data_IF_991831527726
#
_entry.id   IF_991831527726
#
_cell.length_a   1.000
_cell.length_b   1.000
_cell.length_c   1.000
_cell.angle_alpha   90.00
_cell.angle_beta   90.00
_cell.angle_gamma   90.00
#
_symmetry.space_group_name_H-M   'P 1'
#
loop_
_entity.id
_entity.type
_entity.pdbx_description
1 polymer ?
#
# COMPACT_ATOMS: atom_id res chain seq x y z
N UNK A 1 18.75 -43.11 51.99
CA UNK A 1 19.26 -41.83 50.79
C UNK A 1 19.15 -41.92 49.56
N UNK A 2 17.37 -41.86 49.07
CA UNK A 2 17.25 -41.45 47.47
C UNK A 2 16.12 -40.37 46.87
N UNK A 3 15.36 -39.91 48.46
CA UNK A 3 14.58 -39.15 48.08
C UNK A 3 15.15 -37.39 47.35
N UNK A 4 16.30 -37.18 47.71
CA UNK A 4 16.74 -36.07 47.05
C UNK A 4 17.27 -35.94 46.39
N UNK A 5 17.89 -37.36 45.09
CA UNK A 5 18.03 -37.23 43.81
C UNK A 5 17.28 -37.40 42.83
N UNK A 6 15.72 -38.01 43.47
CA UNK A 6 14.73 -37.50 42.28
C UNK A 6 14.17 -36.57 41.97
N UNK A 7 14.37 -35.40 43.26
CA UNK A 7 13.97 -34.04 43.44
C UNK A 7 14.41 -33.05 42.25
N UNK A 8 15.91 -33.41 41.99
CA UNK A 8 16.84 -32.33 41.57
C UNK A 8 16.94 -33.13 39.86
N UNK A 9 16.19 -34.67 39.41
CA UNK A 9 16.03 -35.28 37.95
C UNK A 9 14.76 -34.81 37.62
N UNK A 10 13.65 -34.28 38.57
CA UNK A 10 12.10 -33.58 37.87
C UNK A 10 12.66 -32.23 37.85
N UNK A 11 13.28 -31.56 38.71
CA UNK A 11 13.41 -30.05 38.40
C UNK A 11 14.70 -29.85 36.76
N UNK A 12 15.40 -30.59 36.67
CA UNK A 12 16.21 -30.71 35.12
C UNK A 12 15.35 -31.20 33.93
N UNK A 13 14.19 -31.89 33.88
CA UNK A 13 13.38 -31.63 32.98
C UNK A 13 12.28 -31.00 32.62
N UNK A 14 11.70 -30.32 33.70
CA UNK A 14 10.83 -29.33 33.22
C UNK A 14 11.31 -27.90 32.64
N UNK A 15 13.33 -27.94 32.76
CA UNK A 15 13.43 -26.24 32.77
C UNK A 15 14.18 -26.68 31.38
N UNK A 16 14.01 -27.91 30.37
CA UNK A 16 14.66 -28.20 29.26
C UNK A 16 13.08 -27.93 28.04
N UNK A 17 12.03 -28.24 28.66
CA UNK A 17 10.93 -28.21 27.96
C UNK A 17 10.39 -26.57 27.87
N UNK A 18 10.89 -26.02 28.98
CA UNK A 18 9.96 -24.23 28.56
C UNK A 18 11.05 -23.72 27.70
N UNK A 19 12.08 -23.70 27.15
CA UNK A 19 12.85 -23.39 26.58
C UNK A 19 12.52 -23.55 24.75
N UNK A 20 11.64 -24.36 24.35
CA UNK A 20 11.23 -25.37 23.28
C UNK A 20 10.18 -24.49 22.70
N UNK A 21 9.96 -23.76 22.94
CA UNK A 21 8.40 -22.77 22.72
C UNK A 21 8.43 -21.24 22.99
N UNK A 22 9.69 -20.72 22.68
CA UNK A 22 9.72 -19.19 21.41
C UNK A 22 9.43 -19.56 20.27
N UNK A 23 7.77 -19.62 19.85
CA UNK A 23 7.68 -19.46 18.93
C UNK A 23 7.88 -17.56 18.31
N UNK A 24 8.84 -17.52 18.01
CA UNK A 24 9.23 -16.39 17.52
C UNK A 24 7.90 -15.84 16.27
N UNK A 25 7.34 -14.78 17.27
CA UNK A 25 6.15 -14.05 16.38
C UNK A 25 6.78 -13.82 15.15
N UNK A 26 7.14 -14.26 13.83
CA UNK A 26 7.76 -13.76 12.92
C UNK A 26 6.36 -12.72 12.43
N UNK A 27 7.02 -11.96 12.28
CA UNK A 27 5.74 -10.60 11.82
C UNK A 27 5.26 -11.31 10.54
N UNK A 28 3.63 -11.02 10.36
CA UNK A 28 2.92 -11.57 9.42
C UNK A 28 3.56 -11.23 8.04
N UNK A 29 4.44 -11.82 6.95
CA UNK A 29 4.81 -11.10 5.91
C UNK A 29 3.34 -10.28 5.23
N UNK A 30 3.31 -9.12 5.19
CA UNK A 30 2.33 -8.21 4.57
C UNK A 30 2.37 -7.60 3.45
N UNK A 31 2.08 -7.66 1.84
CA UNK A 31 2.20 -6.80 1.31
C UNK A 31 1.89 -5.42 1.27
N UNK A 32 2.63 -4.72 1.42
CA UNK A 32 2.18 -3.03 1.28
C UNK A 32 1.89 -2.23 0.27
N UNK A 33 0.87 -1.40 0.05
CA UNK A 33 0.23 -1.26 -0.74
C UNK A 33 0.08 0.49 -0.11
N UNK A 34 0.77 1.40 -0.85
CA UNK A 34 0.62 3.27 -1.06
C UNK A 34 -0.75 3.24 -1.67
N UNK A 35 -1.53 4.24 -0.47
CA UNK A 35 -2.56 5.00 -0.61
C UNK A 35 -2.33 6.47 -1.12
N UNK A 36 -2.39 7.55 -2.13
CA UNK A 36 -1.65 8.65 -2.20
C UNK A 36 -3.12 9.45 -2.93
N UNK A 37 -3.59 9.77 -1.65
CA UNK A 37 -4.40 11.01 -2.40
C UNK A 37 -4.37 12.28 -1.45
N UNK A 38 -4.59 13.65 -1.65
CA UNK A 38 -4.92 14.06 -0.75
C UNK A 38 -5.97 14.49 0.27
N UNK A 39 -5.48 14.18 1.70
CA UNK A 39 -7.00 14.58 2.82
C UNK A 39 -6.86 15.81 3.07
N UNK A 40 -6.01 16.58 2.94
CA UNK A 40 -6.08 18.26 3.28
C UNK A 40 -5.83 19.30 1.58
N UNK A 41 -6.22 20.33 2.05
CA UNK A 41 -5.56 21.36 0.50
C UNK A 41 -7.15 21.18 0.11
N UNK A 42 -7.16 22.28 -1.09
CA UNK A 42 -8.55 22.09 -1.99
C UNK A 42 -8.71 20.62 -2.53
N UNK A 43 -8.01 19.71 -2.70
CA UNK A 43 -8.64 18.70 -3.15
C UNK A 43 -8.94 17.52 -2.32
N UNK A 44 -8.78 17.84 -1.52
CA UNK A 44 -9.51 16.70 -0.16
C UNK A 44 -11.02 16.39 -0.14
N UNK A 45 -12.08 17.01 -0.37
CA UNK A 45 -12.97 16.93 -1.20
C UNK A 45 -13.61 15.52 -1.53
N UNK A 46 -12.76 15.78 -3.04
CA UNK A 46 -12.58 15.10 -3.98
C UNK A 46 -11.85 13.32 -3.21
N UNK A 47 -10.65 13.74 -2.78
CA UNK A 47 -9.88 12.50 -3.10
C UNK A 47 -9.96 11.64 -1.30
N UNK A 48 -10.54 12.28 0.06
CA UNK A 48 -10.32 11.45 1.02
C UNK A 48 -11.53 10.32 0.35
N UNK A 49 -12.61 10.24 -0.49
CA UNK A 49 -13.30 9.31 -0.59
C UNK A 49 -12.64 8.41 -0.92
N UNK A 50 -11.98 8.58 -2.16
CA UNK A 50 -10.94 8.00 -2.94
C UNK A 50 -10.23 6.96 -1.90
N UNK A 51 -9.83 7.70 -0.90
CA UNK A 51 -8.92 6.56 0.24
C UNK A 51 -9.58 6.09 0.96
N UNK A 52 -10.67 5.93 1.05
CA UNK A 52 -11.77 5.42 2.35
C UNK A 52 -12.40 4.38 1.54
N UNK A 53 -12.82 4.28 -0.05
CA UNK A 53 -12.80 2.90 -1.00
C UNK A 53 -11.66 2.37 -1.27
N UNK A 54 -10.30 2.71 -1.38
CA UNK A 54 -9.20 1.84 -1.20
C UNK A 54 -8.92 1.34 -0.02
N UNK A 55 -8.99 1.50 1.25
CA UNK A 55 -9.09 1.26 2.42
C UNK A 55 -10.13 -0.06 2.52
N UNK A 56 -11.27 0.38 2.59
CA UNK A 56 -12.79 -0.59 2.81
C UNK A 56 -11.78 -1.85 1.45
N UNK A 57 -11.75 -1.52 0.60
CA UNK A 57 -11.33 -2.78 -0.26
C UNK A 57 -10.42 -3.60 0.22
N UNK A 58 -9.11 -2.96 0.92
CA UNK A 58 -8.22 -3.79 1.29
C UNK A 58 -8.66 -4.50 2.61
N UNK A 59 -9.43 -3.91 3.33
CA UNK A 59 -9.94 -4.76 4.32
C UNK A 59 -10.88 -5.54 3.88
N UNK A 60 -11.83 -5.59 2.67
CA UNK A 60 -12.44 -6.92 2.18
C UNK A 60 -11.43 -7.74 1.80
N UNK A 61 -10.53 -7.03 0.75
CA UNK A 61 -9.53 -9.02 0.98
C UNK A 61 -8.67 -9.32 1.39
N UNK A 62 -8.52 -8.63 2.45
CA UNK A 62 -7.99 -9.06 4.14
C UNK A 62 -8.98 -10.06 4.96
N UNK A 63 -10.39 -9.87 5.25
CA UNK A 63 -10.95 -10.65 5.58
C UNK A 63 -11.33 -12.29 4.83
N UNK A 64 -11.09 -11.64 3.33
CA UNK A 64 -10.80 -13.14 2.61
C UNK A 64 -9.72 -13.70 2.30
N UNK A 65 -8.58 -13.23 3.39
CA UNK A 65 -7.26 -13.97 3.24
C UNK A 65 -6.32 -13.81 2.79
N UNK A 66 -6.41 -12.09 2.46
CA UNK A 66 -5.32 -11.45 1.40
C UNK A 66 -5.03 -11.56 -0.02
N UNK A 67 -3.83 -11.27 -0.14
CA UNK A 67 -3.22 -11.86 -1.82
C UNK A 67 -2.09 -12.73 -1.89
N UNK A 68 -2.70 -13.99 -2.17
CA UNK A 68 -1.34 -14.93 -2.11
C UNK A 68 -1.28 -15.46 -0.88
N UNK A 69 -2.42 -15.30 0.10
CA UNK A 69 -1.86 -16.05 1.29
C UNK A 69 -1.19 -14.70 2.41
N UNK A 70 -0.93 -14.06 1.97
CA UNK A 70 -0.77 -12.54 2.77
C UNK A 70 -1.84 -11.52 2.67
N UNK A 71 -1.74 -10.77 4.16
CA UNK A 71 -2.60 -9.32 4.45
C UNK A 71 -1.89 -8.46 3.91
N UNK A 72 -3.01 -7.29 2.73
CA UNK A 72 -2.73 -5.75 2.69
C UNK A 72 -2.67 -5.01 3.11
N UNK A 73 -1.13 -4.76 3.56
CA UNK A 73 -0.99 -3.01 4.53
C UNK A 73 -0.97 -2.05 4.05
N UNK A 74 -1.95 -1.08 4.07
CA UNK A 74 -2.10 0.09 3.36
C UNK A 74 -1.16 1.17 3.82
N UNK A 75 -0.52 1.85 3.81
CA UNK A 75 0.60 2.75 3.84
C UNK A 75 -0.31 4.13 3.06
N UNK A 76 -0.55 4.94 4.03
CA UNK A 76 -1.47 6.41 3.32
C UNK A 76 -0.59 7.47 3.73
N UNK A 77 -0.38 7.50 2.97
CA UNK A 77 0.22 9.16 2.85
C UNK A 77 -0.71 10.32 2.47
N UNK A 78 -0.52 11.84 2.52
CA UNK A 78 -1.41 12.83 2.47
C UNK A 78 -0.36 14.13 1.69
N UNK A 79 -0.41 14.16 0.86
CA UNK A 79 0.49 15.07 -0.57
C UNK A 79 -0.51 16.77 -0.20
N UNK A 80 -1.28 16.92 0.82
CA UNK A 80 -1.68 18.25 0.93
C UNK A 80 -2.28 19.11 -0.57
N UNK A 81 -3.02 18.56 -1.12
CA UNK A 81 -2.80 18.99 -3.00
C UNK A 81 -1.63 19.89 -3.23
N UNK A 82 -0.55 19.77 -2.96
CA UNK A 82 0.41 20.31 -3.44
C UNK A 82 1.54 19.37 -4.07
N UNK A 83 1.73 19.80 -5.77
CA UNK A 83 2.61 18.82 -6.83
C UNK A 83 3.73 18.19 -6.58
N UNK A 84 4.32 19.33 -6.07
CA UNK A 84 5.47 18.75 -5.78
C UNK A 84 6.06 17.97 -4.34
N UNK A 85 4.77 17.73 -3.42
CA UNK A 85 5.17 16.70 -2.38
C UNK A 85 4.69 15.82 -2.73
N UNK A 86 3.80 15.22 -4.08
CA UNK A 86 3.13 14.66 -4.32
C UNK A 86 4.40 13.57 -4.80
N UNK A 87 5.30 14.15 -5.75
CA UNK A 87 6.55 13.60 -6.15
C UNK A 87 7.74 13.50 -4.94
N UNK A 88 7.27 14.02 -3.73
CA UNK A 88 8.27 13.30 -2.16
C UNK A 88 7.69 12.36 -2.14
N UNK A 89 6.10 12.56 -2.00
CA UNK A 89 5.63 11.04 -0.89
C UNK A 89 5.74 9.95 -1.98
N UNK A 90 5.29 9.96 -3.15
CA UNK A 90 5.73 8.91 -4.04
C UNK A 90 7.23 8.40 -4.19
N UNK A 91 8.22 9.44 -3.76
CA UNK A 91 9.49 9.01 -3.76
C UNK A 91 9.80 8.19 -1.93
N UNK A 92 9.03 8.39 -1.08
CA UNK A 92 8.97 8.14 0.47
C UNK A 92 8.26 6.86 0.22
N UNK A 93 6.95 6.37 -0.14
CA UNK A 93 6.57 5.06 -0.90
C UNK A 93 7.29 4.29 -1.65
N UNK A 94 8.09 4.39 -2.13
CA UNK A 94 8.72 3.51 -3.26
C UNK A 94 9.95 2.87 -2.48
N UNK A 95 11.03 3.90 -2.15
CA UNK A 95 12.10 3.83 -1.70
C UNK A 95 12.26 3.86 -0.23
N UNK A 96 11.48 4.30 0.89
CA UNK A 96 11.58 4.04 2.41
C UNK A 96 10.56 3.24 2.69
N UNK A 97 9.54 2.88 2.41
CA UNK A 97 8.35 2.22 2.98
C UNK A 97 8.26 0.80 1.94
N UNK A 98 8.73 0.96 0.89
CA UNK A 98 9.03 -0.39 -0.04
C UNK A 98 7.68 -0.61 -0.61
N UNK A 99 6.52 0.09 -0.84
CA UNK A 99 5.48 -0.80 -1.38
C UNK A 99 5.65 -1.27 -2.48
N UNK A 100 4.83 -2.38 -2.85
CA UNK A 100 4.38 -3.12 -3.99
C UNK A 100 3.52 -1.75 -5.18
N UNK A 101 3.24 -1.66 -4.69
CA UNK A 101 1.97 -0.65 -5.59
C UNK A 101 2.01 0.75 -5.25
N UNK A 102 1.49 1.56 -6.12
CA UNK A 102 0.37 2.95 -5.07
C UNK A 102 -0.68 3.04 -6.01
N UNK A 103 -1.92 2.99 -4.86
CA UNK A 103 -3.19 3.72 -5.72
C UNK A 103 -3.28 4.95 -5.46
N UNK A 104 -3.51 5.98 -6.44
CA UNK A 104 -3.44 7.51 -5.81
C UNK A 104 -3.60 8.31 -7.51
N UNK A 105 -3.27 9.83 -6.74
CA UNK A 105 -3.77 10.78 -7.33
C UNK A 105 -5.16 11.26 -8.30
N UNK A 106 -5.29 12.02 -7.90
CA UNK A 106 -6.58 12.64 -8.92
C UNK A 106 -6.64 13.65 -10.11
N UNK A 107 -5.90 14.42 -9.88
CA UNK A 107 -5.75 15.47 -10.93
C UNK A 107 -4.36 14.74 -11.96
N UNK A 108 -4.69 15.54 -13.32
CA UNK A 108 -3.67 15.23 -14.08
C UNK A 108 -2.18 15.47 -13.71
N UNK A 109 -2.04 16.70 -12.93
CA UNK A 109 -0.89 17.86 -12.52
C UNK A 109 -0.30 16.93 -11.54
N UNK A 110 -1.34 16.58 -10.64
CA UNK A 110 -0.67 15.08 -9.64
C UNK A 110 0.07 14.12 -10.28
N UNK A 111 -0.72 13.79 -11.06
CA UNK A 111 -0.16 11.99 -11.76
C UNK A 111 1.48 12.50 -12.68
N UNK A 112 1.35 13.95 -13.22
CA UNK A 112 2.44 14.08 -14.23
C UNK A 112 3.42 15.02 -13.75
N UNK A 113 3.34 15.07 -11.79
CA UNK A 113 4.36 15.15 -10.99
C UNK A 113 5.06 14.30 -10.61
N UNK A 114 4.42 13.14 -10.39
CA UNK A 114 4.83 11.81 -10.25
C UNK A 114 5.51 11.03 -10.82
N UNK A 115 4.81 11.27 -12.25
CA UNK A 115 5.17 10.02 -13.10
C UNK A 115 6.89 9.81 -13.13
N UNK A 116 7.87 11.11 -13.20
CA UNK A 116 9.27 10.94 -13.82
C UNK A 116 9.73 9.70 -12.29
N UNK A 117 8.94 9.94 -10.82
CA UNK A 117 9.17 9.28 -9.82
C UNK A 117 9.24 7.90 -9.99
N UNK A 118 8.00 7.60 -10.60
CA UNK A 118 7.45 5.97 -10.51
C UNK A 118 8.58 5.43 -11.75
N UNK A 119 8.92 5.99 -13.07
CA UNK A 119 9.82 5.90 -14.16
C UNK A 119 11.33 5.67 -13.41
N UNK A 120 11.68 6.76 -12.22
CA UNK A 120 12.90 6.41 -12.07
C UNK A 120 13.15 5.13 -11.13
N UNK A 121 12.24 4.91 -10.39
CA UNK A 121 12.46 3.82 -9.28
C UNK A 121 11.41 2.61 -9.54
N UNK A 122 11.03 2.49 -10.95
CA UNK A 122 10.66 1.31 -11.75
C UNK A 122 9.17 1.10 -10.65
N UNK A 123 8.72 1.91 -10.29
CA UNK A 123 7.20 1.34 -9.41
C UNK A 123 6.32 1.38 -10.45
N UNK A 124 5.22 0.82 -9.32
CA UNK A 124 3.72 0.91 -10.00
C UNK A 124 2.90 1.84 -9.84
N UNK A 125 1.86 2.49 -10.34
CA UNK A 125 0.94 3.38 -10.14
C UNK A 125 -0.32 2.65 -10.98
N UNK A 126 -1.61 2.72 -9.96
CA UNK A 126 -2.88 2.78 -10.74
C UNK A 126 -3.89 4.19 -10.71
N UNK A 127 -3.69 4.37 -11.55
CA UNK A 127 -4.57 6.02 -11.71
C UNK A 127 -6.01 5.78 -11.99
N UNK A 128 -6.78 6.17 -10.84
CA UNK A 128 -8.20 6.00 -11.03
C UNK A 128 -9.25 6.77 -12.01
N UNK A 129 -8.52 7.84 -12.19
CA UNK A 129 -9.57 9.02 -12.90
C UNK A 129 -9.60 8.73 -14.52
N UNK A 130 -10.22 9.50 -15.06
CA UNK A 130 -10.39 9.80 -16.49
C UNK A 130 -9.30 10.88 -16.21
N UNK A 131 -8.56 10.56 -18.01
CA UNK A 131 -7.11 11.50 -18.22
C UNK A 131 -7.34 11.98 -19.81
N UNK A 132 -6.77 12.51 -19.92
CA UNK A 132 -6.96 13.44 -21.54
C UNK A 132 -6.31 12.78 -22.66
N UNK A 133 -5.81 11.42 -22.23
CA UNK A 133 -5.17 10.49 -23.24
C UNK A 133 -3.59 10.92 -23.55
N UNK A 134 -3.38 10.62 -24.75
CA UNK A 134 -1.66 11.04 -25.41
C UNK A 134 -0.43 10.65 -24.33
N UNK A 135 -0.69 10.20 -23.26
CA UNK A 135 0.14 9.91 -22.00
C UNK A 135 0.30 8.04 -22.22
N UNK A 136 1.49 7.63 -22.19
CA UNK A 136 1.71 6.62 -21.81
C UNK A 136 2.96 6.03 -21.12
N UNK A 137 3.04 5.26 -20.11
CA UNK A 137 4.13 4.98 -19.15
C UNK A 137 4.28 3.22 -19.24
N UNK A 138 5.08 2.69 -19.15
CA UNK A 138 4.85 1.28 -18.45
C UNK A 138 5.01 1.07 -17.09
N UNK A 139 5.15 2.52 -16.04
CA UNK A 139 4.55 2.25 -14.78
C UNK A 139 3.57 2.85 -14.26
N UNK A 140 2.76 3.48 -15.27
CA UNK A 140 1.04 3.95 -14.82
C UNK A 140 -0.18 2.58 -15.33
N UNK A 141 -1.04 2.52 -14.70
CA UNK A 141 -1.94 1.84 -15.11
C UNK A 141 -3.36 3.21 -14.95
N UNK A 142 -3.61 3.05 -16.24
CA UNK A 142 -4.73 4.31 -16.50
C UNK A 142 -6.13 3.94 -16.12
N UNK A 143 -6.61 3.30 -15.37
CA UNK A 143 -7.88 2.51 -14.95
C UNK A 143 -9.59 3.77 -15.19
N UNK A 144 -8.88 4.65 -15.44
CA UNK A 144 -10.31 5.72 -16.08
C UNK A 144 -10.65 5.76 -16.76
N UNK A 145 -11.51 6.42 -17.22
CA UNK A 145 -12.10 6.71 -18.92
C UNK A 145 -10.88 7.37 -19.90
N UNK A 146 -10.79 7.32 -20.54
CA UNK A 146 -9.90 7.62 -21.73
C UNK A 146 -11.00 8.63 -22.42
N UNK A 147 -10.22 9.71 -23.75
CA UNK A 147 -11.18 10.74 -24.47
C UNK A 147 -12.13 10.11 -25.55
N UNK A 148 -11.60 9.09 -26.00
CA UNK A 148 -12.73 8.20 -26.62
C UNK A 148 -14.04 7.41 -26.05
N UNK A 149 -14.29 7.43 -24.76
CA UNK A 149 -15.00 6.75 -23.88
C UNK A 149 -16.01 7.78 -23.31
N UNK A 150 -15.45 8.91 -23.12
CA UNK A 150 -16.28 10.18 -22.54
C UNK A 150 -16.16 11.72 -23.30
N UNK A 151 -15.47 12.14 -23.89
CA UNK A 151 -15.07 13.13 -24.25
C UNK A 151 -15.74 13.73 -25.78
N UNK A 152 -15.13 12.29 -26.25
CA UNK A 152 -15.49 12.55 -28.04
C UNK A 152 -17.05 12.13 -28.32
N UNK A 153 -17.47 10.99 -27.85
CA UNK A 153 -19.01 10.81 -27.57
C UNK A 153 -20.04 12.12 -27.29
N UNK A 154 -19.22 12.77 -26.39
CA UNK A 154 -20.14 13.83 -26.12
C UNK A 154 -20.51 15.30 -27.16
N UNK A 155 -19.96 14.88 -28.04
CA UNK A 155 -19.40 16.33 -28.98
C UNK A 155 -20.34 15.89 -30.00
N UNK A 156 -20.59 14.54 -30.32
CA UNK A 156 -21.34 13.84 -31.46
C UNK A 156 -22.95 14.14 -31.52
#
# INVERSE_FOLDING_TARGET
>A
MHRRTLLKAFALSASVVAMGMSFGAQAADTIKVGIMHSLSGTMAISETPLKDVALMTIDEINAKGGVLGKKLEPVVVDPASNWPLFAEKARQLLSQDKVAVVFGCWTSVSRKSVLPVFEELNGLLFYPVQYEGEEMSPNVFYTGAAPNQQAIPAVE
#
